data_IF_331850689106
#
_entry.id   IF_331850689106
#
_cell.length_a   1.000
_cell.length_b   1.000
_cell.length_c   1.000
_cell.angle_alpha   90.00
_cell.angle_beta   90.00
_cell.angle_gamma   90.00
#
_symmetry.space_group_name_H-M   'P 1'
#
loop_
_entity.id
_entity.type
_entity.pdbx_description
1 polymer ?
#
# COMPACT_ATOMS: atom_id res chain seq x y z
N UNK A 1 7.25 -17.39 -26.69
CA UNK A 1 6.52 -16.58 -27.85
C UNK A 1 4.31 -16.43 -27.14
N UNK A 2 4.65 -15.66 -25.79
CA UNK A 2 3.25 -15.75 -25.35
C UNK A 2 1.63 -14.85 -26.14
N UNK A 3 1.09 -15.44 -26.74
CA UNK A 3 0.25 -14.79 -27.37
C UNK A 3 -0.86 -13.74 -26.34
N UNK A 4 -1.40 -12.62 -26.68
CA UNK A 4 -2.19 -11.56 -25.50
C UNK A 4 -3.67 -12.39 -25.38
N UNK A 5 -4.19 -11.74 -24.27
CA UNK A 5 -5.66 -11.97 -24.14
C UNK A 5 -6.52 -11.53 -24.59
N UNK A 6 -7.62 -11.42 -24.90
CA UNK A 6 -8.83 -10.55 -25.08
C UNK A 6 -9.36 -10.36 -23.98
N UNK A 7 -9.11 -8.82 -23.35
CA UNK A 7 -10.09 -8.45 -22.24
C UNK A 7 -11.40 -8.05 -22.00
N UNK A 8 -11.91 -8.66 -23.40
CA UNK A 8 -13.49 -8.18 -23.61
C UNK A 8 -14.04 -9.72 -23.84
N UNK A 9 -13.64 -10.65 -24.55
CA UNK A 9 -14.11 -12.16 -24.61
C UNK A 9 -13.95 -13.21 -23.72
N UNK A 10 -12.46 -12.38 -22.96
CA UNK A 10 -11.70 -13.58 -22.10
C UNK A 10 -11.51 -12.70 -20.82
N UNK A 11 -12.92 -11.66 -20.23
CA UNK A 11 -13.10 -11.56 -19.30
C UNK A 11 -13.59 -12.21 -17.67
N UNK A 12 -14.25 -13.40 -18.36
CA UNK A 12 -13.93 -14.47 -17.59
C UNK A 12 -12.98 -14.95 -16.78
N UNK A 13 -11.81 -15.06 -17.75
CA UNK A 13 -10.86 -15.70 -17.14
C UNK A 13 -9.93 -14.94 -16.34
N UNK A 14 -10.10 -13.50 -16.59
CA UNK A 14 -9.55 -12.36 -15.78
C UNK A 14 -10.04 -11.87 -14.67
N UNK A 15 -9.41 -11.95 -13.73
CA UNK A 15 -9.46 -10.87 -12.24
C UNK A 15 -8.56 -9.72 -11.80
N UNK A 16 -9.33 -8.61 -11.74
CA UNK A 16 -8.65 -7.37 -11.05
C UNK A 16 -8.84 -7.77 -9.29
N UNK A 17 -9.21 -8.53 -8.72
CA UNK A 17 -9.75 -8.51 -7.32
C UNK A 17 -7.82 -8.98 -6.99
N UNK A 18 -8.11 -7.71 -5.47
CA UNK A 18 -6.46 -7.79 -4.79
C UNK A 18 -7.15 -8.04 -3.26
N UNK A 19 -5.85 -8.93 -2.75
CA UNK A 19 -6.03 -9.08 -1.39
C UNK A 19 -4.86 -8.64 -0.69
N UNK A 20 -5.40 -7.67 0.36
CA UNK A 20 -4.44 -6.93 1.43
C UNK A 20 -4.21 -7.54 2.57
N UNK A 21 -3.30 -7.45 3.66
CA UNK A 21 -2.61 -7.99 4.83
C UNK A 21 -1.57 -9.49 4.81
N UNK A 22 -1.84 -9.89 5.84
CA UNK A 22 -0.55 -10.31 6.56
C UNK A 22 -0.38 -11.87 5.87
N UNK A 23 0.88 -11.90 4.66
CA UNK A 23 0.50 -13.53 4.17
C UNK A 23 1.12 -14.59 4.83
N UNK A 24 1.35 -15.16 5.09
CA UNK A 24 0.52 -16.71 6.24
C UNK A 24 2.17 -17.64 4.74
N UNK A 25 2.06 -18.49 6.30
CA UNK A 25 2.78 -19.92 5.95
C UNK A 25 1.71 -20.71 4.95
N UNK A 26 2.38 -20.89 3.44
CA UNK A 26 1.82 -21.28 1.92
C UNK A 26 1.54 -22.77 2.50
N UNK A 27 2.25 -23.66 3.07
CA UNK A 27 2.63 -25.21 3.86
C UNK A 27 1.44 -25.33 4.87
N UNK A 28 0.99 -24.29 5.42
CA UNK A 28 0.94 -24.28 7.02
C UNK A 28 -0.98 -23.67 6.96
N UNK A 29 -1.68 -23.81 6.56
CA UNK A 29 -3.27 -23.41 7.06
C UNK A 29 -3.79 -22.80 8.05
N UNK A 30 -3.82 -21.93 8.34
CA UNK A 30 -4.39 -21.24 9.70
C UNK A 30 -5.07 -20.54 9.43
N UNK A 31 -6.54 -20.36 10.41
CA UNK A 31 -7.84 -19.60 10.38
C UNK A 31 -6.58 -17.89 10.64
N UNK A 32 -5.44 -17.59 11.14
CA UNK A 32 -4.93 -16.10 10.95
C UNK A 32 -4.79 -15.96 9.25
N UNK A 33 -4.63 -17.04 8.94
CA UNK A 33 -3.88 -16.52 7.10
C UNK A 33 -5.09 -16.56 6.29
N UNK A 34 -6.15 -16.35 6.53
CA UNK A 34 -7.37 -16.22 6.19
C UNK A 34 -7.98 -14.69 6.26
N UNK A 35 -7.45 -13.79 7.41
CA UNK A 35 -7.38 -12.57 7.80
C UNK A 35 -6.97 -11.31 7.06
N UNK A 36 -7.50 -11.52 5.71
CA UNK A 36 -7.32 -10.23 4.97
C UNK A 36 -8.49 -9.58 4.47
N UNK A 37 -8.46 -8.38 3.88
CA UNK A 37 -8.68 -7.26 3.38
C UNK A 37 -9.09 -7.76 1.96
N UNK A 38 -10.18 -8.08 1.18
CA UNK A 38 -10.63 -8.57 -0.39
C UNK A 38 -11.37 -7.06 -0.99
N UNK A 39 -9.94 -6.22 -1.73
CA UNK A 39 -10.67 -5.54 -2.76
C UNK A 39 -10.97 -5.99 -3.87
N UNK A 40 -12.53 -5.72 -4.42
CA UNK A 40 -12.57 -6.13 -5.51
C UNK A 40 -12.18 -5.44 -6.97
N UNK A 41 -11.58 -4.44 -6.80
CA UNK A 41 -10.71 -3.54 -8.25
C UNK A 41 -9.47 -2.86 -7.08
N UNK A 42 -8.47 -2.44 -8.34
CA UNK A 42 -6.96 -1.73 -7.36
C UNK A 42 -7.37 -0.37 -7.12
N UNK A 43 -8.36 0.07 -7.98
CA UNK A 43 -8.94 1.38 -7.82
C UNK A 43 -9.79 1.23 -6.49
N UNK A 44 -9.90 2.49 -5.31
CA UNK A 44 -10.49 2.75 -4.52
C UNK A 44 -10.54 4.70 -4.49
N UNK A 45 -12.03 4.81 -3.77
CA UNK A 45 -12.40 5.79 -2.92
C UNK A 45 -11.97 6.21 -1.85
N UNK A 46 -12.34 7.69 -1.46
CA UNK A 46 -11.48 8.27 0.13
C UNK A 46 -11.91 7.59 1.05
N UNK A 47 -13.13 7.14 0.55
CA UNK A 47 -13.97 6.54 1.77
C UNK A 47 -13.40 4.79 1.87
N UNK A 48 -13.49 4.69 1.08
CA UNK A 48 -12.90 2.96 1.12
C UNK A 48 -11.49 2.99 1.64
N UNK A 49 -10.63 4.30 1.01
CA UNK A 49 -8.87 4.45 1.89
C UNK A 49 -9.10 5.21 3.19
N UNK A 50 -10.02 5.64 3.71
CA UNK A 50 -10.21 5.67 4.94
C UNK A 50 -10.70 4.28 5.89
N UNK A 51 -11.45 3.85 5.47
CA UNK A 51 -11.64 2.54 6.01
C UNK A 51 -10.74 1.48 6.11
N UNK A 52 -9.81 1.94 5.41
CA UNK A 52 -8.55 0.67 5.50
C UNK A 52 -7.42 1.90 6.54
N UNK A 53 -6.92 2.46 6.20
CA UNK A 53 -6.30 3.33 7.37
C UNK A 53 -6.65 3.43 8.68
N UNK A 54 -8.11 3.15 8.75
CA UNK A 54 -8.67 3.02 10.20
C UNK A 54 -9.01 1.51 10.61
N UNK A 55 -8.76 0.81 9.82
CA UNK A 55 -9.22 -0.80 9.99
C UNK A 55 -9.40 -1.67 11.71
N UNK A 56 -7.76 -0.76 12.12
CA UNK A 56 -7.67 -1.15 13.15
C UNK A 56 -7.70 -0.35 14.67
N UNK A 57 -8.75 0.69 14.41
CA UNK A 57 -9.13 1.54 14.87
C UNK A 57 -9.67 1.53 16.71
N UNK A 58 -9.95 -0.23 16.69
CA UNK A 58 -10.42 -0.07 17.66
C UNK A 58 -9.31 -1.62 18.47
N UNK A 59 -8.80 -2.08 17.94
CA UNK A 59 -8.00 -2.62 18.03
C UNK A 59 -7.99 -4.85 18.51
N UNK A 60 -9.19 -4.80 17.62
CA UNK A 60 -9.71 -5.87 17.73
C UNK A 60 -9.01 -6.87 16.29
N UNK A 61 -8.12 -5.65 15.27
CA UNK A 61 -7.57 -6.54 14.60
C UNK A 61 -6.30 -6.50 14.40
N UNK A 62 -5.92 -6.79 15.33
CA UNK A 62 -4.12 -7.47 15.15
C UNK A 62 -3.80 -7.77 14.04
N UNK A 63 -2.51 -7.09 13.39
CA UNK A 63 -1.77 -7.08 11.78
C UNK A 63 -2.58 -6.61 10.94
N UNK A 64 -3.60 -5.98 10.97
CA UNK A 64 -4.17 -4.71 10.33
C UNK A 64 -3.89 -3.43 10.23
N UNK A 65 -2.77 -2.95 11.18
CA UNK A 65 -2.54 -1.94 11.58
C UNK A 65 -1.65 -1.19 9.81
N UNK A 66 -2.52 0.15 9.64
CA UNK A 66 -2.17 0.54 8.66
C UNK A 66 -0.96 2.16 9.13
N UNK A 67 -0.13 2.47 8.16
CA UNK A 67 0.57 3.55 8.37
C UNK A 67 0.70 4.57 6.85
N UNK A 68 0.78 5.55 7.05
CA UNK A 68 0.82 6.79 6.00
C UNK A 68 1.81 7.40 6.14
N UNK A 69 2.86 7.45 5.14
CA UNK A 69 3.72 7.82 5.18
C UNK A 69 4.10 8.68 3.30
N UNK A 70 4.69 10.16 3.88
CA UNK A 70 4.52 10.98 3.25
C UNK A 70 5.72 10.93 1.79
N UNK A 71 5.33 11.09 0.34
CA UNK A 71 6.00 10.49 -0.70
C UNK A 71 6.69 11.91 -1.11
N UNK A 72 7.12 12.66 -0.17
CA UNK A 72 7.18 14.20 -1.03
C UNK A 72 8.46 14.43 -0.15
N UNK A 73 9.35 15.44 -1.07
CA UNK A 73 11.09 15.73 -1.66
C UNK A 73 10.97 17.40 -1.44
N UNK A 74 11.96 18.05 -0.92
CA UNK A 74 12.21 19.60 -0.97
C UNK A 74 12.73 19.98 -2.37
N UNK A 75 11.81 20.78 -3.17
CA UNK A 75 12.51 20.45 -4.47
C UNK A 75 13.52 21.53 -4.31
N UNK A 76 13.88 22.72 -3.71
CA UNK A 76 15.38 23.10 -3.65
C UNK A 76 16.74 22.24 -3.44
N UNK A 77 16.19 21.06 -2.85
CA UNK A 77 17.52 20.41 -2.88
C UNK A 77 17.75 19.28 -3.97
N UNK A 78 16.97 19.65 -5.33
CA UNK A 78 17.10 19.30 -6.33
C UNK A 78 17.65 17.58 -6.25
N UNK A 79 18.32 16.68 -7.13
CA UNK A 79 18.69 15.31 -7.18
C UNK A 79 18.44 14.72 -6.05
N UNK A 80 19.97 15.02 -5.30
CA UNK A 80 20.18 14.68 -3.99
C UNK A 80 18.95 14.88 -2.78
N UNK A 81 18.22 16.04 -2.40
CA UNK A 81 16.79 15.94 -1.78
C UNK A 81 15.68 14.86 -2.32
N UNK A 82 15.79 14.37 -3.74
CA UNK A 82 15.48 13.08 -4.05
C UNK A 82 15.77 11.89 -3.40
N UNK A 83 16.82 11.96 -3.43
CA UNK A 83 17.62 10.28 -3.07
C UNK A 83 17.82 10.32 -1.72
N UNK A 84 18.03 11.37 -0.76
CA UNK A 84 17.78 11.25 0.49
C UNK A 84 16.83 11.38 1.07
N UNK A 85 15.41 11.23 0.47
CA UNK A 85 14.21 10.43 0.23
C UNK A 85 13.75 9.82 0.43
N UNK A 86 13.81 8.99 -0.52
CA UNK A 86 14.03 7.56 -1.01
C UNK A 86 14.91 6.84 0.07
N UNK A 87 15.55 7.09 0.29
CA UNK A 87 16.61 6.02 1.65
C UNK A 87 15.55 6.56 2.76
N UNK A 88 15.06 7.77 3.45
CA UNK A 88 14.44 7.96 4.42
C UNK A 88 13.27 7.39 4.49
N UNK A 89 12.35 7.42 3.21
CA UNK A 89 11.04 6.25 3.37
C UNK A 89 11.35 4.97 3.74
N UNK A 90 12.67 4.88 2.86
CA UNK A 90 12.64 3.04 2.97
C UNK A 90 12.76 2.75 4.68
N UNK A 91 13.55 3.53 4.96
CA UNK A 91 13.75 3.32 6.97
C UNK A 91 12.64 3.50 7.80
N UNK A 92 12.00 4.91 7.21
CA UNK A 92 10.22 4.79 7.62
C UNK A 92 9.68 4.01 7.47
N UNK A 93 9.23 3.13 6.45
CA UNK A 93 8.59 1.91 5.93
C UNK A 93 8.87 0.86 6.99
N UNK A 94 10.68 0.27 7.19
CA UNK A 94 10.74 -0.75 7.61
C UNK A 94 10.71 -0.33 8.99
N UNK A 95 10.59 0.93 9.91
CA UNK A 95 10.69 1.27 11.19
C UNK A 95 8.83 1.05 11.82
N UNK A 96 8.13 1.51 10.54
CA UNK A 96 6.30 0.98 10.58
C UNK A 96 6.36 -0.31 10.75
N UNK A 97 6.78 -1.14 9.95
CA UNK A 97 6.70 -2.88 9.92
C UNK A 97 7.15 -3.25 11.09
N UNK A 98 8.04 -3.27 11.51
CA UNK A 98 8.43 -3.23 12.81
C UNK A 98 7.39 -2.71 14.10
N UNK A 99 7.10 -1.73 14.19
CA UNK A 99 6.27 -1.36 14.83
C UNK A 99 4.79 -1.59 14.80
N UNK A 100 4.53 -2.94 13.67
CA UNK A 100 3.38 -3.41 13.14
C UNK A 100 2.65 -2.96 12.95
N UNK A 101 2.90 -2.08 11.97
CA UNK A 101 2.23 -2.17 10.50
C UNK A 101 2.29 -3.13 9.29
N UNK A 102 1.10 -3.34 8.96
CA UNK A 102 1.05 -4.24 8.11
C UNK A 102 0.31 -3.98 6.59
N UNK A 103 -0.15 -2.48 6.76
CA UNK A 103 -0.28 -1.95 5.60
C UNK A 103 -0.16 -0.64 5.51
N UNK A 104 0.21 -0.06 4.16
CA UNK A 104 1.74 0.66 4.08
C UNK A 104 0.98 1.62 3.04
N UNK A 105 0.42 2.69 3.41
CA UNK A 105 0.08 4.10 2.28
C UNK A 105 1.00 5.20 2.32
N UNK A 106 1.45 4.62 0.81
CA UNK A 106 2.64 6.03 0.20
C UNK A 106 1.81 7.06 -0.07
N UNK A 107 1.72 8.37 -0.02
CA UNK A 107 0.73 9.36 0.03
C UNK A 107 1.37 10.76 -0.94
N UNK A 108 0.82 11.49 -1.31
CA UNK A 108 1.52 12.68 -2.18
C UNK A 108 0.44 14.08 -1.67
N UNK A 109 -0.15 13.51 -0.85
CA UNK A 109 -1.61 14.46 -0.98
C UNK A 109 -0.92 15.78 -0.46
N UNK A 110 0.13 16.30 0.25
CA UNK A 110 -0.14 17.17 1.21
C UNK A 110 1.62 18.17 0.07
N UNK A 111 1.76 17.86 -1.13
CA UNK A 111 2.08 18.56 -2.03
C UNK A 111 2.14 19.95 -2.21
N UNK A 112 3.47 20.83 -1.82
CA UNK A 112 3.48 22.56 -2.08
C UNK A 112 4.24 22.69 -2.57
N UNK A 113 4.49 24.19 -2.87
CA UNK A 113 5.59 25.08 -3.61
C UNK A 113 6.98 24.17 -3.33
N UNK A 114 7.26 24.01 -2.03
CA UNK A 114 8.44 23.80 -1.61
C UNK A 114 8.96 22.06 -1.63
N UNK A 115 7.69 21.31 -1.41
CA UNK A 115 7.93 19.70 -1.27
C UNK A 115 6.88 19.31 -2.65
N UNK A 116 8.14 18.72 -3.37
CA UNK A 116 7.61 17.77 -4.58
C UNK A 116 6.94 16.65 -4.69
N UNK A 117 5.87 15.62 -5.32
CA UNK A 117 5.72 14.39 -5.05
C UNK A 117 6.73 13.61 -5.66
N UNK A 118 7.28 12.60 -4.96
CA UNK A 118 8.30 11.22 -5.40
C UNK A 118 7.34 10.78 -6.79
N UNK A 119 8.14 10.78 -7.87
CA UNK A 119 7.39 10.19 -8.77
C UNK A 119 6.45 8.75 -8.42
N UNK A 120 5.38 7.88 -8.69
CA UNK A 120 4.44 6.78 -8.26
C UNK A 120 5.07 5.95 -9.16
#
# INVERSE_FOLDING_TARGET
TNPPLDAIREELVTSLRSSLGPQGNILEPTAAAARSVTLPFPVIDNDELAKLIHINADGDMPGMKAATLAGLYRVGGGSDALAARLEEICAEVDAAIEDGARLIVLSDRHSDAEHAPIPS
#
